data_IF_634947057476
#
_entry.id   IF_634947057476
#
_cell.length_a   1.000
_cell.length_b   1.000
_cell.length_c   1.000
_cell.angle_alpha   90.00
_cell.angle_beta   90.00
_cell.angle_gamma   90.00
#
_symmetry.space_group_name_H-M   'P 1'
#
loop_
_entity.id
_entity.type
_entity.pdbx_description
1 polymer ?
#
# COMPACT_ATOMS: atom_id res chain seq x y z
N UNK A 1 23.31 -32.52 17.91
CA UNK A 1 23.67 -31.72 17.09
C UNK A 1 22.41 -31.67 16.07
N UNK A 2 21.19 -32.14 16.06
CA UNK A 2 20.00 -32.29 15.22
C UNK A 2 18.81 -31.29 15.91
N UNK A 3 18.93 -30.98 17.24
CA UNK A 3 17.76 -30.35 17.50
C UNK A 3 17.81 -28.69 17.62
N UNK A 4 18.49 -27.96 16.98
CA UNK A 4 18.37 -26.77 16.79
C UNK A 4 18.45 -26.45 15.06
N UNK A 5 18.53 -27.18 14.41
CA UNK A 5 17.93 -27.10 12.77
C UNK A 5 16.78 -27.01 12.32
N UNK A 6 15.62 -27.80 13.64
CA UNK A 6 14.49 -28.18 13.51
C UNK A 6 13.73 -26.92 13.79
N UNK A 7 14.21 -26.00 14.41
CA UNK A 7 13.62 -24.18 15.24
C UNK A 7 13.77 -23.79 13.45
N UNK A 8 14.28 -23.37 12.29
CA UNK A 8 14.36 -22.54 11.10
C UNK A 8 13.41 -22.64 10.45
N UNK A 9 12.18 -23.10 10.50
CA UNK A 9 10.94 -22.72 9.54
C UNK A 9 9.54 -23.12 9.87
N UNK A 10 9.33 -22.92 11.33
CA UNK A 10 7.56 -22.44 11.33
C UNK A 10 7.74 -21.19 10.97
N UNK A 11 7.73 -21.24 9.97
CA UNK A 11 6.98 -20.32 8.95
C UNK A 11 5.49 -20.38 9.86
N UNK A 12 5.06 -19.14 10.98
CA UNK A 12 3.58 -19.07 11.44
C UNK A 12 2.72 -18.91 9.80
N UNK A 13 1.51 -19.52 9.75
CA UNK A 13 0.91 -19.50 8.84
C UNK A 13 0.32 -18.04 8.78
N UNK A 14 0.43 -17.65 7.74
CA UNK A 14 -0.56 -16.22 7.58
C UNK A 14 -2.07 -16.67 7.92
N UNK A 15 -2.56 -15.44 9.04
CA UNK A 15 -3.96 -15.63 9.45
C UNK A 15 -4.50 -15.76 8.31
N UNK A 16 -5.44 -16.41 8.21
CA UNK A 16 -6.73 -16.31 7.14
C UNK A 16 -7.95 -14.56 7.16
N UNK A 17 -7.29 -14.54 8.54
CA UNK A 17 -7.73 -12.66 8.61
C UNK A 17 -7.14 -12.01 7.88
N UNK A 18 -5.76 -11.69 8.00
CA UNK A 18 -4.29 -11.04 6.98
C UNK A 18 -5.15 -10.82 6.02
N UNK A 19 -4.76 -11.87 5.60
CA UNK A 19 -5.19 -12.29 4.08
C UNK A 19 -6.09 -11.95 3.26
N UNK A 20 -7.33 -12.01 4.49
CA UNK A 20 -8.98 -11.18 3.85
C UNK A 20 -8.92 -9.81 3.90
N UNK A 21 -8.37 -9.33 4.34
CA UNK A 21 -8.10 -8.21 4.70
C UNK A 21 -7.24 -7.03 3.51
N UNK A 22 -6.40 -7.88 3.40
CA UNK A 22 -5.38 -7.64 2.40
C UNK A 22 -6.04 -7.74 0.84
N UNK A 23 -6.43 -8.75 1.34
CA UNK A 23 -7.58 -8.89 -0.75
C UNK A 23 -8.63 -7.62 -0.57
N UNK A 24 -9.33 -7.59 0.61
CA UNK A 24 -10.47 -6.52 0.38
C UNK A 24 -9.67 -5.46 0.10
N UNK A 25 -9.05 -5.15 0.48
CA UNK A 25 -7.96 -3.56 0.35
C UNK A 25 -7.76 -3.57 -0.99
N UNK A 26 -6.82 -4.66 -1.61
CA UNK A 26 -6.14 -4.86 -2.71
C UNK A 26 -7.41 -4.03 -3.84
N UNK A 27 -8.99 -5.19 -3.90
CA UNK A 27 -10.04 -5.02 -4.42
C UNK A 27 -10.75 -3.41 -4.78
N UNK A 28 -10.70 -2.67 -3.23
CA UNK A 28 -11.47 -2.07 -3.30
C UNK A 28 -10.25 -0.56 -4.04
N UNK A 29 -9.36 -1.02 -4.08
CA UNK A 29 -8.47 0.34 -3.95
C UNK A 29 -8.65 0.13 -5.75
N UNK A 30 -8.77 -1.36 -6.40
CA UNK A 30 -8.83 -1.47 -7.92
C UNK A 30 -9.91 -0.93 -8.16
N UNK A 31 -10.92 -1.43 -7.74
CA UNK A 31 -12.22 -0.88 -8.01
C UNK A 31 -12.50 0.69 -8.02
N UNK A 32 -11.53 1.36 -7.15
CA UNK A 32 -11.92 2.92 -6.93
C UNK A 32 -10.73 3.62 -8.20
N UNK A 33 -9.86 2.61 -8.68
CA UNK A 33 -9.37 3.27 -10.12
C UNK A 33 -9.96 2.66 -11.20
N UNK A 34 -10.96 1.91 -11.11
CA UNK A 34 -11.65 1.71 -12.31
C UNK A 34 -12.58 2.73 -12.27
N UNK A 35 -13.70 3.27 -11.16
CA UNK A 35 -14.29 4.63 -10.98
C UNK A 35 -13.37 5.18 -11.97
N UNK A 36 -12.37 5.64 -11.55
CA UNK A 36 -11.26 7.01 -11.88
C UNK A 36 -11.20 6.70 -13.73
N UNK A 37 -10.67 5.60 -13.76
CA UNK A 37 -10.27 5.33 -15.31
C UNK A 37 -11.68 5.81 -16.41
N UNK A 38 -13.58 5.15 -15.66
CA UNK A 38 -14.36 5.37 -16.60
C UNK A 38 -14.45 7.12 -17.03
N UNK A 39 -13.65 8.06 -15.90
CA UNK A 39 -13.81 9.40 -15.84
C UNK A 39 -12.58 9.62 -16.89
N UNK A 40 -11.26 9.32 -16.60
CA UNK A 40 -9.76 10.10 -16.90
C UNK A 40 -9.46 8.89 -18.38
N UNK A 41 -10.44 7.81 -18.57
CA UNK A 41 -9.81 6.99 -19.41
C UNK A 41 -8.58 5.87 -19.64
N UNK A 42 -8.79 4.90 -20.50
CA UNK A 42 -7.89 3.71 -20.37
C UNK A 42 -6.60 3.76 -19.99
N UNK A 43 -5.64 4.85 -20.89
CA UNK A 43 -4.56 5.09 -20.36
C UNK A 43 -4.38 5.21 -18.99
N UNK A 44 -4.80 6.13 -18.69
CA UNK A 44 -5.08 6.59 -17.21
C UNK A 44 -5.30 5.29 -16.01
N UNK A 45 -5.91 4.83 -16.67
CA UNK A 45 -6.35 3.14 -15.86
C UNK A 45 -5.03 1.94 -15.95
N UNK A 46 -5.06 2.01 -16.93
CA UNK A 46 -3.39 1.19 -17.52
C UNK A 46 -2.36 1.46 -16.26
N UNK A 47 -2.06 2.66 -16.60
CA UNK A 47 -0.93 3.17 -15.53
C UNK A 47 -1.20 3.06 -14.56
N UNK A 48 -2.55 3.70 -13.99
CA UNK A 48 -2.78 3.73 -12.37
C UNK A 48 -2.77 2.09 -11.97
N UNK A 49 -3.32 1.02 -12.57
CA UNK A 49 -3.99 -0.07 -12.36
C UNK A 49 -2.21 -1.14 -12.44
N UNK A 50 -1.31 -0.72 -13.43
CA UNK A 50 -0.08 -1.26 -13.19
C UNK A 50 0.87 -1.15 -11.60
N UNK A 51 0.87 0.38 -11.65
CA UNK A 51 1.56 0.88 -10.20
C UNK A 51 0.85 -0.09 -9.00
N UNK A 52 -0.76 0.05 -9.10
CA UNK A 52 -1.22 -0.67 -8.24
C UNK A 52 -1.05 -2.26 -7.93
N UNK A 53 -1.50 -2.76 -8.97
CA UNK A 53 -0.37 -4.47 -9.08
C UNK A 53 1.08 -4.23 -8.57
N UNK A 54 1.70 -3.63 -8.69
CA UNK A 54 2.90 -3.69 -8.32
C UNK A 54 2.60 -3.54 -6.95
N UNK A 55 2.11 -2.44 -6.55
CA UNK A 55 2.00 -1.97 -4.65
C UNK A 55 1.31 -3.94 -4.07
N UNK A 56 0.17 -4.37 -4.47
CA UNK A 56 -0.20 -5.00 -3.93
C UNK A 56 0.45 -6.52 -4.03
N UNK A 57 1.54 -6.50 -5.17
CA UNK A 57 2.35 -8.17 -5.40
C UNK A 57 3.64 -7.36 -4.27
N UNK A 58 4.12 -6.67 -3.90
CA UNK A 58 5.20 -6.30 -3.22
C UNK A 58 4.79 -7.00 -1.65
N UNK A 59 3.69 -6.01 -1.13
CA UNK A 59 2.54 -6.24 -0.22
C UNK A 59 2.28 -7.60 0.30
N UNK A 60 1.79 -8.33 -0.60
CA UNK A 60 1.75 -9.63 -0.46
C UNK A 60 2.74 -10.62 0.11
N UNK A 61 3.83 -10.01 -0.96
CA UNK A 61 5.70 -10.62 -0.88
C UNK A 61 5.73 -10.42 0.77
N UNK A 62 5.78 -9.56 1.32
CA UNK A 62 5.87 -9.12 3.01
C UNK A 62 4.77 -8.95 3.63
N UNK A 63 3.70 -9.50 3.66
CA UNK A 63 2.79 -9.97 4.47
C UNK A 63 3.41 -10.65 5.73
N UNK A 64 4.28 -11.93 5.37
CA UNK A 64 4.93 -12.73 7.10
C UNK A 64 5.86 -11.56 7.55
N UNK A 65 6.11 -10.54 7.34
CA UNK A 65 6.57 -9.38 7.74
C UNK A 65 6.30 -8.51 9.19
N UNK A 66 4.17 -8.80 8.66
CA UNK A 66 3.55 -7.89 9.29
C UNK A 66 3.41 -8.27 11.25
N UNK A 67 4.86 -7.84 12.15
CA UNK A 67 5.43 -8.28 12.72
C UNK A 67 5.92 -7.37 13.25
N UNK A 68 6.37 -6.80 14.48
CA UNK A 68 7.21 -5.51 15.47
C UNK A 68 8.39 -5.89 15.31
N UNK A 69 8.99 -7.29 15.52
CA UNK A 69 10.02 -8.05 15.08
C UNK A 69 10.35 -9.08 14.50
N UNK A 70 11.80 -9.66 13.94
CA UNK A 70 11.96 -10.92 13.32
C UNK A 70 11.17 -12.16 14.47
N UNK A 71 11.53 -11.91 15.54
CA UNK A 71 11.48 -13.09 16.77
C UNK A 71 10.08 -12.87 17.45
N UNK A 72 8.94 -12.30 16.83
CA UNK A 72 7.83 -11.75 17.59
C UNK A 72 6.06 -12.16 16.56
N UNK A 73 5.51 -12.41 17.19
CA UNK A 73 4.50 -13.13 16.46
C UNK A 73 3.94 -12.39 15.12
N UNK A 74 2.67 -12.79 14.61
CA UNK A 74 2.51 -12.15 13.49
C UNK A 74 1.42 -11.33 14.20
N UNK A 75 0.98 -9.94 13.79
CA UNK A 75 0.18 -9.28 14.16
C UNK A 75 -1.15 -9.70 13.16
N UNK A 76 -2.64 -9.96 13.43
CA UNK A 76 -3.27 -10.88 13.43
C UNK A 76 -4.48 -9.97 12.16
N UNK A 77 -3.94 -8.62 12.49
CA UNK A 77 -4.68 -7.71 11.25
C UNK A 77 -3.52 -6.68 10.55
N UNK A 78 -3.36 -5.86 9.55
CA UNK A 78 -2.93 -5.00 9.12
C UNK A 78 -2.40 -3.88 10.05
N UNK A 79 -3.38 -3.49 11.33
CA UNK A 79 -3.44 -2.48 11.78
C UNK A 79 -3.47 -1.36 11.05
N UNK A 80 -3.99 0.05 11.58
CA UNK A 80 -4.26 1.35 10.99
C UNK A 80 -2.96 1.98 10.23
N UNK A 81 -2.20 1.99 10.57
CA UNK A 81 -0.64 2.29 10.42
C UNK A 81 -0.47 1.93 8.76
N UNK A 82 -0.20 0.41 8.68
CA UNK A 82 -0.52 -0.63 7.72
C UNK A 82 -1.48 0.15 6.11
N UNK A 83 -2.96 0.32 7.07
CA UNK A 83 -4.02 0.44 6.21
C UNK A 83 -3.77 2.03 5.41
N UNK A 84 -2.96 2.69 6.34
CA UNK A 84 -2.80 4.35 5.75
C UNK A 84 -1.72 4.07 4.66
N UNK A 85 -0.56 3.57 5.35
CA UNK A 85 0.33 3.43 4.15
C UNK A 85 0.10 2.84 2.81
N UNK A 86 -1.31 1.72 2.67
CA UNK A 86 -1.96 1.13 1.25
C UNK A 86 -2.58 2.61 0.90
N UNK A 87 -3.24 3.04 1.60
CA UNK A 87 -4.28 4.24 1.11
C UNK A 87 -3.39 5.06 0.33
N UNK A 88 -2.20 6.22 1.49
CA UNK A 88 -1.08 6.82 0.25
C UNK A 88 -0.68 6.42 -0.72
N UNK A 89 -0.12 4.63 -0.84
CA UNK A 89 0.51 3.85 -1.70
C UNK A 89 -0.91 3.75 -3.21
N UNK A 90 -1.95 4.25 -3.15
CA UNK A 90 -2.94 4.22 -3.92
C UNK A 90 -3.40 5.39 -4.44
N UNK A 91 -3.45 6.48 -3.64
CA UNK A 91 -2.89 7.72 -4.28
C UNK A 91 -1.95 8.28 -5.26
N UNK A 92 -0.88 7.89 -4.48
CA UNK A 92 0.26 7.80 -5.60
C UNK A 92 -0.06 6.74 -7.03
N UNK A 93 -0.04 6.02 -6.96
CA UNK A 93 -0.65 4.72 -8.07
C UNK A 93 -1.85 5.68 -8.95
N UNK A 94 -2.61 6.91 -8.46
CA UNK A 94 -4.05 7.49 -8.90
C UNK A 94 -2.88 8.37 -9.37
N UNK A 95 -1.79 9.20 -9.21
CA UNK A 95 -1.39 9.74 -9.98
C UNK A 95 -0.22 9.62 -10.51
N UNK A 96 0.19 8.55 -10.86
CA UNK A 96 1.13 8.07 -11.37
C UNK A 96 0.19 7.80 -12.67
N UNK A 97 -1.14 7.19 -13.06
CA UNK A 97 -1.62 7.47 -13.86
C UNK A 97 -2.07 8.67 -15.01
N UNK A 98 -1.18 9.80 -14.48
CA UNK A 98 -1.34 10.95 -15.18
C UNK A 98 0.11 11.20 -15.89
N UNK A 99 0.85 9.82 -15.48
CA UNK A 99 2.04 10.28 -16.23
C UNK A 99 2.40 10.05 -18.01
N UNK A 100 3.02 10.44 -18.74
CA UNK A 100 3.00 9.87 -20.05
C UNK A 100 1.47 10.02 -20.88
N UNK A 101 0.85 11.42 -20.39
CA UNK A 101 -0.27 11.97 -21.22
C UNK A 101 -0.56 12.84 -20.94
N UNK A 102 -1.20 13.71 -21.89
CA UNK A 102 -1.63 15.08 -21.69
C UNK A 102 -2.39 15.53 -20.56
N UNK A 103 -1.85 16.68 -20.14
CA UNK A 103 -2.75 17.20 -18.52
C UNK A 103 -4.05 17.20 -18.66
N UNK A 104 -4.92 17.19 -17.81
CA UNK A 104 -6.44 17.39 -17.95
C UNK A 104 -6.46 18.37 -17.51
N UNK A 105 -7.68 18.12 -18.96
CA UNK A 105 -8.45 19.81 -19.20
C UNK A 105 -9.28 20.52 -18.24
N UNK A 106 -9.83 21.55 -18.31
CA UNK A 106 -10.59 22.14 -17.32
C UNK A 106 -10.52 22.52 -16.30
N UNK A 107 -11.15 23.55 -15.41
CA UNK A 107 -11.01 23.94 -13.97
C UNK A 107 -10.75 23.02 -12.96
N UNK A 108 -11.83 21.91 -12.90
CA UNK A 108 -12.06 20.93 -11.89
C UNK A 108 -10.74 19.79 -12.12
N UNK A 109 -10.44 19.18 -13.26
CA UNK A 109 -9.86 18.13 -13.82
C UNK A 109 -8.00 18.63 -13.96
N UNK A 110 -7.89 19.82 -13.83
CA UNK A 110 -6.49 20.50 -13.81
C UNK A 110 -5.97 20.60 -12.39
N UNK A 111 -6.18 20.47 -11.00
CA UNK A 111 -5.88 20.25 -10.39
C UNK A 111 -5.86 18.92 -9.43
N UNK A 112 -6.88 17.67 -10.10
CA UNK A 112 -6.60 16.45 -9.59
C UNK A 112 -5.32 16.05 -8.94
N UNK A 113 -4.76 15.95 -10.33
CA UNK A 113 -3.48 15.51 -9.86
C UNK A 113 -2.08 15.66 -8.65
N UNK A 114 -2.66 17.27 -8.78
CA UNK A 114 -2.06 18.03 -7.43
C UNK A 114 -2.75 17.60 -6.27
N UNK A 115 -4.04 17.85 -6.13
CA UNK A 115 -4.56 17.12 -5.07
C UNK A 115 -4.64 16.04 -4.54
N UNK A 116 -4.19 15.04 -5.15
CA UNK A 116 -3.87 13.16 -4.89
C UNK A 116 -2.93 13.24 -4.65
N UNK A 117 -1.95 14.04 -4.92
CA UNK A 117 -0.34 14.26 -4.56
C UNK A 117 -0.41 14.72 -3.19
N UNK A 118 -1.33 15.84 -2.89
CA UNK A 118 -1.46 16.84 -1.49
C UNK A 118 -1.61 15.35 -0.67
N UNK A 119 -3.12 14.62 -0.98
CA UNK A 119 -3.36 14.09 -0.16
C UNK A 119 -2.30 12.65 0.22
N UNK A 120 -1.69 12.35 -0.52
CA UNK A 120 -0.42 10.97 -0.47
C UNK A 120 0.60 11.63 0.39
N UNK A 121 1.13 13.25 0.14
CA UNK A 121 1.96 13.92 1.11
C UNK A 121 1.36 14.25 2.61
N UNK A 122 -0.26 14.07 2.68
CA UNK A 122 -0.61 14.41 4.29
C UNK A 122 -0.40 13.13 4.93
N UNK A 123 -1.57 12.19 4.63
CA UNK A 123 -1.02 11.04 4.67
C UNK A 123 -0.21 10.08 5.36
N UNK A 124 0.92 10.43 4.39
CA UNK A 124 2.28 10.23 4.98
C UNK A 124 3.10 10.50 6.12
N UNK A 125 2.41 11.94 6.63
CA UNK A 125 3.18 12.71 7.96
C UNK A 125 2.00 11.79 9.20
N UNK A 126 0.71 11.18 8.42
CA UNK A 126 -0.38 10.86 9.45
C UNK A 126 -0.14 9.44 9.73
N UNK A 127 0.64 8.67 8.80
CA UNK A 127 0.56 7.08 9.01
C UNK A 127 2.40 6.67 10.19
N UNK A 128 3.10 7.51 9.59
CA UNK A 128 3.93 7.67 10.66
C UNK A 128 3.63 8.30 12.33
N UNK A 129 2.96 9.11 12.54
CA UNK A 129 2.43 9.76 13.68
C UNK A 129 1.54 8.28 14.05
N UNK A 130 0.22 7.93 13.58
CA UNK A 130 -0.18 6.90 14.01
C UNK A 130 0.45 5.20 14.37
N UNK A 131 1.70 5.12 13.64
CA UNK A 131 2.76 3.61 14.11
C UNK A 131 3.24 3.92 14.85
N UNK A 132 3.57 5.37 15.66
CA UNK A 132 4.09 5.64 16.94
C UNK A 132 3.31 6.07 17.84
N UNK A 133 2.38 6.05 17.87
CA UNK A 133 1.22 6.56 19.03
C UNK A 133 0.50 5.27 19.30
N UNK A 134 0.28 3.94 18.22
CA UNK A 134 -0.49 3.14 18.26
C UNK A 134 0.02 1.80 19.15
N UNK A 135 1.75 1.75 18.89
CA UNK A 135 2.76 0.89 19.02
C UNK A 135 2.42 -0.25 18.15
N UNK A 136 1.30 -0.28 17.52
CA UNK A 136 1.77 -1.13 16.12
C UNK A 136 2.56 -1.00 15.08
N UNK A 137 3.35 -0.58 15.13
CA UNK A 137 4.56 -0.53 14.28
C UNK A 137 4.84 -2.29 13.86
N UNK A 138 5.45 -1.93 12.58
CA UNK A 138 5.81 -3.39 11.57
C UNK A 138 6.65 -3.30 10.77
N UNK A 139 7.67 -4.53 10.86
CA UNK A 139 8.52 -4.48 9.85
C UNK A 139 8.01 -4.10 8.29
N UNK A 140 6.72 -4.69 8.06
CA UNK A 140 5.96 -4.72 6.76
C UNK A 140 5.85 -3.13 6.47
N UNK A 141 5.30 -1.93 7.42
CA UNK A 141 4.99 -1.19 7.43
C UNK A 141 6.30 -0.01 7.20
N UNK A 142 7.58 -0.67 7.71
CA UNK A 142 8.61 0.35 7.22
C UNK A 142 8.90 -0.30 5.92
N UNK A 143 8.94 -1.58 5.46
CA UNK A 143 9.20 -1.63 4.23
C UNK A 143 8.31 -1.22 2.56
N UNK A 144 6.91 -1.23 3.28
CA UNK A 144 6.01 -0.45 2.52
C UNK A 144 6.21 1.11 2.15
N UNK A 145 6.51 1.82 3.42
CA UNK A 145 7.18 3.05 3.22
C UNK A 145 7.78 2.88 2.20
N UNK A 146 9.45 2.82 2.55
CA UNK A 146 10.09 2.64 1.62
C UNK A 146 10.13 2.40 0.43
N UNK A 147 8.83 1.57 -0.20
CA UNK A 147 8.62 0.96 -1.41
C UNK A 147 7.35 2.23 -1.86
N UNK A 148 6.55 2.80 -1.29
CA UNK A 148 6.07 4.02 -1.44
C UNK A 148 6.31 5.37 -1.98
N UNK A 149 7.52 5.41 -0.77
CA UNK A 149 8.94 6.63 -1.37
C UNK A 149 9.42 6.31 -2.61
N UNK A 150 10.03 5.42 -2.90
CA UNK A 150 10.86 4.91 -4.00
C UNK A 150 10.33 5.02 -5.25
N UNK A 151 8.69 5.08 -5.04
CA UNK A 151 7.88 4.98 -6.30
C UNK A 151 7.03 6.85 -6.34
N UNK A 152 6.81 7.12 -4.98
CA UNK A 152 6.62 8.52 -5.20
C UNK A 152 6.92 9.81 -5.26
N UNK A 153 8.62 9.59 -5.23
CA UNK A 153 9.47 10.52 -5.55
C UNK A 153 9.74 10.94 -7.36
#
# INVERSE_FOLDING_TARGET
>A
MSDTLRAETQQTPIDGLLKREFFLIGCLGLAGLVVGGLLLGLQWLAQAGLIWAFICYQTKRRLPLNRPSTDAPLYKNLGWANRLTLLRAWFIAAVAGFLFQAWPEGPALSWLPGMLYLFAAVLDRVDGFVARRSGQSSILGNDLDTVSDAIGL
#
